data_IF_772314608807
#
_entry.id   IF_772314608807
#
_cell.length_a   1.000
_cell.length_b   1.000
_cell.length_c   1.000
_cell.angle_alpha   90.00
_cell.angle_beta   90.00
_cell.angle_gamma   90.00
#
_symmetry.space_group_name_H-M   'P 1'
#
loop_
_entity.id
_entity.type
_entity.pdbx_description
1 polymer ?
#
# COMPACT_ATOMS: atom_id res chain seq x y z
N UNK A 1 -24.46 1.46 25.57
CA UNK A 1 -23.46 0.37 25.84
C UNK A 1 -23.61 -0.85 25.02
N UNK A 2 -22.17 -1.03 24.86
CA UNK A 2 -21.68 -2.17 23.94
C UNK A 2 -22.54 -3.41 24.19
N UNK A 3 -22.97 -4.45 22.84
CA UNK A 3 -23.53 -5.76 23.30
C UNK A 3 -22.79 -5.99 21.91
N UNK A 4 -23.33 -7.81 22.42
CA UNK A 4 -22.56 -8.68 21.54
C UNK A 4 -22.95 -8.25 20.15
N UNK A 5 -24.15 -8.11 19.98
CA UNK A 5 -25.08 -7.87 18.90
C UNK A 5 -24.31 -6.88 17.96
N UNK A 6 -24.05 -5.53 18.80
CA UNK A 6 -23.21 -4.38 18.49
C UNK A 6 -21.66 -4.78 17.74
N UNK A 7 -21.31 -5.36 18.21
CA UNK A 7 -19.99 -6.21 17.65
C UNK A 7 -20.00 -6.87 16.65
N UNK A 8 -21.06 -7.71 16.65
CA UNK A 8 -21.49 -8.05 14.80
C UNK A 8 -21.67 -7.39 14.27
N UNK A 9 -22.38 -6.02 14.24
CA UNK A 9 -23.29 -5.29 13.50
C UNK A 9 -22.25 -4.61 12.91
N UNK A 10 -20.90 -3.79 13.89
CA UNK A 10 -19.70 -3.09 13.86
C UNK A 10 -18.44 -3.92 12.90
N UNK A 11 -18.79 -5.09 13.12
CA UNK A 11 -17.82 -6.06 12.16
C UNK A 11 -17.92 -6.24 10.79
N UNK A 12 -19.63 -6.19 10.45
CA UNK A 12 -20.27 -6.04 9.16
C UNK A 12 -20.31 -5.11 8.67
N UNK A 13 -20.66 -3.84 9.30
CA UNK A 13 -20.24 -2.53 8.41
C UNK A 13 -18.67 -2.79 7.94
N UNK A 14 -17.48 -2.83 9.23
CA UNK A 14 -16.07 -2.53 8.68
C UNK A 14 -16.05 -3.64 7.20
N UNK A 15 -16.55 -4.79 7.42
CA UNK A 15 -16.71 -5.57 6.33
C UNK A 15 -17.10 -5.16 4.55
N UNK A 16 -18.24 -4.49 4.63
CA UNK A 16 -19.34 -3.78 3.63
C UNK A 16 -18.82 -2.80 3.36
N UNK A 17 -18.38 -1.69 4.55
CA UNK A 17 -18.25 -0.68 4.34
C UNK A 17 -16.55 0.15 5.08
N UNK A 18 -15.57 -0.81 4.36
CA UNK A 18 -13.82 -0.30 5.23
C UNK A 18 -13.67 1.13 5.11
N UNK A 19 -12.98 1.55 6.31
CA UNK A 19 -12.38 2.71 6.01
C UNK A 19 -11.07 2.28 5.04
N UNK A 20 -10.50 3.75 4.47
CA UNK A 20 -9.35 3.79 3.85
C UNK A 20 -8.08 3.12 4.37
N UNK A 21 -8.00 3.14 5.51
CA UNK A 21 -6.74 2.43 6.30
C UNK A 21 -6.94 0.70 6.23
N UNK A 22 -8.23 0.33 6.57
CA UNK A 22 -8.84 -1.44 6.89
C UNK A 22 -9.09 -1.45 4.91
N UNK A 23 -9.54 -0.75 4.35
CA UNK A 23 -9.33 -1.34 3.01
C UNK A 23 -8.11 -1.45 2.08
N UNK A 24 -6.71 -0.57 2.95
CA UNK A 24 -5.59 -0.76 2.06
C UNK A 24 -5.19 -1.91 3.12
N UNK A 25 -5.35 -2.19 4.07
CA UNK A 25 -4.68 -3.20 5.26
C UNK A 25 -5.46 -4.68 4.91
N UNK A 26 -6.39 -4.88 4.39
CA UNK A 26 -7.23 -6.23 4.54
C UNK A 26 -6.29 -7.09 3.40
N UNK A 27 -5.58 -6.97 2.71
CA UNK A 27 -4.74 -7.62 1.74
C UNK A 27 -3.45 -8.03 2.24
N UNK A 28 -2.92 -9.16 2.55
CA UNK A 28 -1.89 -9.65 2.98
C UNK A 28 -0.59 -9.48 2.40
N UNK A 29 -1.00 -9.07 1.08
CA UNK A 29 0.39 -8.77 0.00
C UNK A 29 0.95 -7.05 0.35
N UNK A 30 -0.10 -6.55 0.98
CA UNK A 30 0.02 -4.44 0.43
C UNK A 30 0.67 -4.08 1.67
N UNK A 31 1.29 -4.70 2.82
CA UNK A 31 2.18 -4.47 3.55
C UNK A 31 3.34 -4.38 3.08
N UNK A 32 3.61 -5.39 2.70
CA UNK A 32 4.72 -6.20 1.65
C UNK A 32 5.51 -5.49 0.76
N UNK A 33 4.34 -4.67 -0.45
CA UNK A 33 4.45 -3.73 -1.29
C UNK A 33 4.64 -2.52 -0.96
N UNK A 34 4.05 -2.08 0.31
CA UNK A 34 3.95 -0.69 0.75
C UNK A 34 5.59 -0.41 0.86
N UNK A 35 5.98 -1.50 2.17
CA UNK A 35 7.46 -1.40 2.55
C UNK A 35 8.60 -1.22 1.16
N UNK A 36 8.39 -2.39 0.26
CA UNK A 36 9.36 -1.80 -0.29
C UNK A 36 9.53 -1.01 -1.57
N UNK A 37 7.55 -0.43 -1.35
CA UNK A 37 8.22 1.33 -2.26
C UNK A 37 8.62 1.89 -1.53
N UNK A 38 8.56 2.42 -0.12
CA UNK A 38 8.87 3.20 0.68
C UNK A 38 10.38 3.05 0.90
N UNK A 39 11.15 1.96 0.69
CA UNK A 39 12.15 1.74 0.15
C UNK A 39 13.34 2.22 -1.12
N UNK A 40 12.25 2.49 -2.25
CA UNK A 40 12.77 2.91 -2.97
C UNK A 40 13.35 4.10 -3.44
N UNK A 41 14.43 4.69 -4.09
CA UNK A 41 14.97 6.12 -4.42
C UNK A 41 13.90 6.70 -4.81
N UNK A 42 13.78 8.40 -4.35
CA UNK A 42 12.71 9.09 -5.10
C UNK A 42 13.09 8.84 -6.62
N UNK A 43 11.91 9.19 -7.20
CA UNK A 43 11.90 9.20 -8.67
C UNK A 43 12.07 8.14 -9.53
N UNK A 44 12.36 6.68 -8.64
CA UNK A 44 12.72 5.33 -9.67
C UNK A 44 11.61 5.08 -10.10
N UNK A 45 11.72 4.73 -11.43
CA UNK A 45 10.74 4.14 -12.14
C UNK A 45 10.94 2.39 -11.93
N UNK A 46 9.92 2.24 -12.07
CA UNK A 46 10.21 0.69 -12.12
C UNK A 46 8.55 -0.28 -13.10
N UNK A 47 9.21 -1.60 -13.53
CA UNK A 47 8.20 -2.09 -14.06
C UNK A 47 7.58 -2.97 -12.56
N UNK A 48 6.57 -4.08 -13.46
CA UNK A 48 5.84 -5.00 -12.17
C UNK A 48 6.92 -6.11 -11.73
N UNK A 49 8.00 -6.60 -12.80
CA UNK A 49 8.71 -7.77 -12.52
C UNK A 49 9.64 -6.91 -11.96
N UNK A 50 10.33 -5.88 -11.92
CA UNK A 50 11.50 -5.14 -11.06
C UNK A 50 10.77 -5.24 -9.72
N UNK A 51 9.34 -4.29 -9.11
CA UNK A 51 9.05 -4.30 -8.24
C UNK A 51 8.24 -5.50 -7.45
N UNK A 52 8.21 -6.68 -7.99
CA UNK A 52 8.14 -7.94 -7.54
C UNK A 52 9.32 -8.55 -7.03
N UNK A 53 10.54 -8.17 -7.56
CA UNK A 53 11.59 -8.82 -7.29
C UNK A 53 12.49 -7.80 -6.46
N UNK A 54 11.78 -6.77 -5.71
CA UNK A 54 12.77 -5.71 -5.02
C UNK A 54 11.59 -6.33 -3.87
N UNK A 55 10.30 -6.71 -3.89
CA UNK A 55 9.57 -7.17 -2.67
C UNK A 55 9.75 -8.21 -2.48
N UNK A 56 10.13 -9.28 -3.27
CA UNK A 56 10.19 -10.62 -2.83
C UNK A 56 8.89 -11.03 -3.02
N UNK A 57 7.90 -10.79 -3.60
CA UNK A 57 6.73 -11.52 -4.39
C UNK A 57 6.88 -12.23 -5.55
N UNK A 58 5.95 -12.55 -6.15
CA UNK A 58 5.57 -12.94 -7.76
C UNK A 58 5.49 -12.04 -8.23
N UNK A 59 5.57 -11.99 -9.43
CA UNK A 59 4.79 -10.67 -10.75
C UNK A 59 3.23 -11.10 -10.68
N UNK A 60 2.87 -12.09 -10.69
CA UNK A 60 1.16 -11.87 -10.54
C UNK A 60 0.81 -11.24 -9.37
N UNK A 61 1.54 -11.74 -7.99
CA UNK A 61 1.02 -10.70 -6.77
C UNK A 61 0.78 -9.37 -7.03
N UNK A 62 2.28 -8.33 -7.92
CA UNK A 62 2.51 -6.85 -8.14
C UNK A 62 0.42 -6.73 -8.95
N UNK A 63 0.75 -7.73 -9.77
CA UNK A 63 -0.24 -7.39 -10.93
C UNK A 63 -1.56 -7.78 -10.87
N UNK A 64 -1.73 -7.94 -9.19
CA UNK A 64 -3.50 -8.71 -8.42
C UNK A 64 -3.37 -6.98 -7.93
N UNK A 65 -2.64 -6.20 -7.36
CA UNK A 65 -2.64 -5.37 -6.65
C UNK A 65 -2.34 -4.08 -6.99
N UNK A 66 -1.45 -3.56 -8.89
CA UNK A 66 -1.28 -2.38 -9.31
C UNK A 66 -2.81 -1.11 -9.39
N UNK A 67 -3.50 -2.30 -9.64
CA UNK A 67 -4.62 -1.05 -10.20
C UNK A 67 -4.78 -0.21 -8.27
N UNK A 68 -5.10 -1.38 -7.70
CA UNK A 68 -5.07 -0.57 -6.26
C UNK A 68 -4.69 0.40 -5.36
N UNK A 69 -2.94 -0.07 -5.72
CA UNK A 69 -2.18 1.07 -5.78
C UNK A 69 -2.17 1.95 -5.92
N UNK A 70 -2.86 1.92 -7.46
CA UNK A 70 -2.66 3.12 -8.14
C UNK A 70 -3.84 4.29 -7.63
N UNK A 71 -5.08 3.29 -7.48
CA UNK A 71 -6.62 3.88 -7.27
C UNK A 71 -5.90 4.60 -5.86
N UNK A 72 -5.16 4.21 -4.74
CA UNK A 72 -5.06 4.57 -3.23
C UNK A 72 -4.22 5.63 -3.62
N UNK A 73 -3.39 5.93 -4.76
CA UNK A 73 -2.42 7.16 -5.21
C UNK A 73 -0.76 6.74 -4.26
N UNK A 74 -0.76 5.53 -4.09
CA UNK A 74 0.83 4.89 -3.75
C UNK A 74 2.13 4.89 -4.87
N UNK A 75 1.57 5.01 -6.16
CA UNK A 75 1.99 4.71 -7.03
C UNK A 75 1.54 5.30 -8.31
N UNK A 76 1.96 5.55 -9.36
CA UNK A 76 1.29 6.53 -10.22
C UNK A 76 1.98 5.86 -11.78
N UNK A 77 1.49 6.19 -13.07
CA UNK A 77 1.89 5.54 -13.46
C UNK A 77 2.48 6.44 -14.58
N UNK A 78 3.48 5.74 -15.63
CA UNK A 78 4.67 6.81 -16.19
C UNK A 78 4.27 6.70 -17.59
N UNK A 79 4.05 7.90 -17.61
CA UNK A 79 3.04 8.31 -19.54
C UNK A 79 3.91 7.61 -20.63
N UNK A 80 3.69 7.00 -21.51
CA UNK A 80 4.44 6.67 -22.85
C UNK A 80 5.28 5.88 -22.55
N UNK A 81 5.42 4.73 -21.85
CA UNK A 81 6.38 3.31 -21.38
C UNK A 81 5.92 2.21 -21.68
N UNK A 82 6.80 1.41 -22.69
CA UNK A 82 6.63 0.56 -22.95
C UNK A 82 7.88 -0.84 -23.00
N UNK A 83 7.92 -1.90 -22.04
CA UNK A 83 6.35 -2.28 -21.13
C UNK A 83 6.42 -0.70 -20.00
N UNK A 84 4.84 -0.97 -19.52
CA UNK A 84 4.76 -0.01 -18.64
C UNK A 84 5.25 0.09 -17.76
N UNK A 85 5.71 1.29 -17.22
CA UNK A 85 6.39 1.73 -15.77
C UNK A 85 5.75 2.23 -14.64
N UNK A 86 6.05 2.48 -13.45
CA UNK A 86 5.34 3.14 -12.54
C UNK A 86 6.15 3.67 -11.62
N UNK A 87 6.15 4.57 -10.69
CA UNK A 87 6.86 5.56 -10.02
C UNK A 87 6.20 5.43 -8.40
N UNK A 88 6.70 5.79 -7.64
CA UNK A 88 5.87 5.92 -6.03
C UNK A 88 5.02 7.29 -6.42
N UNK A 89 3.75 7.78 -6.35
CA UNK A 89 3.27 8.98 -6.54
C UNK A 89 3.61 9.97 -5.34
N UNK A 90 3.63 10.93 -5.92
CA UNK A 90 3.51 12.39 -5.28
C UNK A 90 2.17 12.53 -4.90
N UNK A 91 2.00 12.11 -3.75
CA UNK A 91 0.44 12.66 -3.29
C UNK A 91 0.64 12.62 -1.46
N UNK A 92 -0.16 13.00 -1.19
CA UNK A 92 -0.27 13.11 0.36
C UNK A 92 -0.49 11.77 1.14
N UNK A 93 -1.22 10.44 0.26
CA UNK A 93 -1.29 9.03 1.14
C UNK A 93 0.67 9.31 0.84
N UNK A 94 1.23 8.90 -0.17
CA UNK A 94 2.68 8.93 0.69
C UNK A 94 3.35 9.59 0.98
N UNK A 95 3.30 11.10 1.07
CA UNK A 95 3.78 11.76 2.60
C UNK A 95 3.54 11.29 3.71
N UNK A 96 2.25 11.28 4.25
CA UNK A 96 1.50 10.48 5.33
C UNK A 96 1.84 9.03 5.35
N UNK A 97 2.37 8.49 4.75
CA UNK A 97 2.83 6.75 4.90
C UNK A 97 4.33 7.26 5.25
N UNK A 98 4.96 7.73 4.56
CA UNK A 98 6.46 8.17 4.57
C UNK A 98 6.48 8.62 6.59
N UNK A 99 5.75 9.65 6.69
CA UNK A 99 5.76 10.24 8.12
C UNK A 99 5.43 8.83 9.37
N UNK A 100 4.26 8.33 8.80
CA UNK A 100 3.98 7.12 9.91
C UNK A 100 5.23 6.06 10.09
N UNK A 101 5.82 6.01 9.28
CA UNK A 101 6.84 4.84 8.95
C UNK A 101 8.06 5.94 9.52
N UNK A 102 8.22 6.47 9.70
CA UNK A 102 9.25 7.31 10.31
C UNK A 102 8.94 7.18 11.82
N UNK A 103 7.77 7.24 12.49
CA UNK A 103 6.95 7.68 13.82
C UNK A 103 7.53 6.33 13.94
N UNK A 104 6.93 5.42 13.69
CA UNK A 104 6.97 3.52 14.00
C UNK A 104 8.30 3.20 14.19
N UNK A 105 9.25 3.97 13.00
CA UNK A 105 10.81 3.36 13.87
C UNK A 105 11.04 3.82 14.73
N UNK A 106 10.93 5.04 15.04
CA UNK A 106 11.75 6.20 16.07
C UNK A 106 10.66 6.06 17.45
N UNK A 107 9.65 5.61 17.50
CA UNK A 107 8.80 5.79 18.90
C UNK A 107 8.43 4.24 19.12
N UNK A 108 8.51 3.12 18.29
CA UNK A 108 8.29 2.06 18.22
C UNK A 108 8.81 0.55 18.33
N UNK A 109 9.75 0.84 17.30
CA UNK A 109 10.56 -0.31 16.93
C UNK A 109 11.67 -0.63 16.66
N UNK A 110 12.45 1.12 17.02
CA UNK A 110 13.44 1.61 16.52
C UNK A 110 14.72 1.00 17.69
N UNK A 111 14.23 0.81 18.89
CA UNK A 111 14.94 1.02 20.30
C UNK A 111 15.32 -0.60 20.38
#
# INVERSE_FOLDING_TARGET
>A
MEHAADRGQKKKLRKEHPSGWLYLTQHDAIPILVDALLDLPPNREFNKTELADHAGVTRQTVGNYTDLLIEVELIEEVPNTSPRRYRVADSNVVRELFELNSALNNGGGGE
#
